data_IF_658680222029
#
_entry.id   IF_658680222029
#
_cell.length_a   1.000
_cell.length_b   1.000
_cell.length_c   1.000
_cell.angle_alpha   90.00
_cell.angle_beta   90.00
_cell.angle_gamma   90.00
#
_symmetry.space_group_name_H-M   'P 1'
#
loop_
_entity.id
_entity.type
_entity.pdbx_description
1 polymer ?
#
# COMPACT_ATOMS: atom_id res chain seq x y z
N UNK A 1 -13.73 16.39 -8.58
CA UNK A 1 -12.61 16.79 -9.56
C UNK A 1 -11.73 16.17 -9.86
N UNK A 2 -11.42 16.01 -10.81
CA UNK A 2 -10.00 14.57 -11.72
C UNK A 2 -8.87 15.83 -11.58
N UNK A 3 -8.30 15.75 -10.58
CA UNK A 3 -7.35 17.03 -10.15
C UNK A 3 -5.96 16.44 -11.30
N UNK A 4 -5.87 17.03 -12.35
CA UNK A 4 -4.57 16.11 -13.69
C UNK A 4 -5.19 14.98 -14.43
N UNK A 5 -5.75 14.15 -13.61
CA UNK A 5 -6.30 13.02 -14.48
C UNK A 5 -7.23 13.17 -16.10
N UNK A 6 -6.63 12.69 -16.89
CA UNK A 6 -7.38 12.51 -18.28
C UNK A 6 -8.42 12.29 -18.62
N UNK A 7 -8.85 11.15 -17.17
CA UNK A 7 -10.08 10.09 -17.76
C UNK A 7 -10.11 9.38 -15.98
N UNK A 8 -11.40 9.33 -15.66
CA UNK A 8 -11.91 8.73 -14.83
C UNK A 8 -11.30 7.28 -13.86
N UNK A 9 -11.38 6.45 -15.54
CA UNK A 9 -10.53 5.27 -15.31
C UNK A 9 -8.91 5.38 -15.00
N UNK A 10 -8.34 5.89 -15.32
CA UNK A 10 -6.95 6.85 -14.58
C UNK A 10 -7.01 6.92 -13.48
N UNK A 11 -7.87 8.00 -12.83
CA UNK A 11 -7.87 8.50 -11.17
C UNK A 11 -8.56 7.36 -10.74
N UNK A 12 -9.34 6.51 -11.07
CA UNK A 12 -9.88 5.07 -10.18
C UNK A 12 -8.65 4.10 -9.68
N UNK A 13 -7.63 4.02 -11.37
CA UNK A 13 -6.72 3.30 -11.19
C UNK A 13 -5.28 3.94 -10.60
N UNK A 14 -5.07 4.88 -9.87
CA UNK A 14 -4.45 5.53 -9.44
C UNK A 14 -4.52 5.56 -7.81
N UNK A 15 -6.15 5.71 -7.72
CA UNK A 15 -6.51 5.31 -5.76
C UNK A 15 -6.93 4.30 -5.48
N UNK A 16 -6.54 3.19 -6.52
CA UNK A 16 -6.71 1.76 -6.50
C UNK A 16 -5.30 1.60 -6.10
N UNK A 17 -4.36 1.54 -6.85
CA UNK A 17 -3.29 0.91 -6.17
C UNK A 17 -1.92 1.99 -5.37
N UNK A 18 -2.66 3.39 -5.12
CA UNK A 18 -2.10 3.84 -4.56
C UNK A 18 -2.89 3.39 -3.03
N UNK A 19 -3.69 3.54 -2.52
CA UNK A 19 -4.42 2.85 -1.25
C UNK A 19 -3.71 1.72 -1.12
N UNK A 20 -3.38 0.49 -1.81
CA UNK A 20 -3.43 -0.95 -1.68
C UNK A 20 -1.63 -0.82 -1.07
N UNK A 21 -0.99 0.22 -1.73
CA UNK A 21 0.12 0.52 -1.08
C UNK A 21 0.74 0.96 0.18
N UNK A 22 -0.39 2.21 -0.18
CA UNK A 22 -0.87 2.44 1.13
C UNK A 22 -1.13 2.02 2.13
N UNK A 23 -2.19 1.31 2.28
CA UNK A 23 -2.58 0.23 3.19
C UNK A 23 -2.08 -1.11 3.84
N UNK A 24 -1.11 -1.27 2.88
CA UNK A 24 -0.09 -2.42 3.28
C UNK A 24 1.41 -2.26 3.97
N UNK A 25 1.59 -0.58 3.79
CA UNK A 25 2.88 -0.23 4.24
C UNK A 25 2.37 0.65 5.81
N UNK A 26 1.36 1.15 5.92
CA UNK A 26 0.52 1.88 7.16
C UNK A 26 0.05 1.74 7.90
N UNK A 27 0.30 1.43 8.94
CA UNK A 27 -0.29 0.61 10.36
C UNK A 27 -1.58 1.50 10.62
N UNK A 28 -2.79 0.37 10.85
CA UNK A 28 -4.19 1.74 11.63
C UNK A 28 -3.63 1.93 12.67
N UNK A 29 -3.97 3.80 13.00
CA UNK A 29 -3.95 3.97 13.89
C UNK A 29 -4.10 4.06 15.04
N UNK A 30 -5.16 2.85 15.61
CA UNK A 30 -5.78 1.91 16.67
C UNK A 30 -4.56 0.67 17.03
N UNK A 31 -3.42 0.71 16.14
CA UNK A 31 -2.23 -0.41 16.31
C UNK A 31 -0.86 0.23 16.69
N UNK A 32 -1.02 1.36 17.34
CA UNK A 32 0.66 2.22 17.13
C UNK A 32 1.29 2.08 18.12
N UNK A 33 2.15 0.53 18.30
CA UNK A 33 3.03 0.10 18.80
C UNK A 33 4.17 0.47 17.88
N UNK A 34 5.58 0.47 18.51
CA UNK A 34 6.95 0.30 17.68
C UNK A 34 7.28 -1.13 16.85
N UNK A 35 6.80 -1.96 18.08
CA UNK A 35 6.77 -3.22 17.75
C UNK A 35 5.65 -3.81 16.52
N UNK A 36 4.79 -3.42 17.10
CA UNK A 36 3.33 -3.79 15.78
C UNK A 36 3.97 -3.33 14.81
N UNK A 37 4.46 -2.09 14.50
CA UNK A 37 4.55 -1.28 13.39
C UNK A 37 6.00 -2.03 12.46
N UNK A 38 6.60 -2.62 13.43
CA UNK A 38 8.17 -2.84 13.33
C UNK A 38 7.41 -4.46 12.39
N UNK A 39 6.81 -5.35 13.28
CA UNK A 39 5.97 -6.28 12.73
C UNK A 39 5.00 -6.35 10.95
N UNK A 40 4.64 -5.23 11.01
CA UNK A 40 3.24 -5.06 10.14
C UNK A 40 4.62 -5.03 8.77
N UNK A 41 5.20 -3.83 9.44
CA UNK A 41 6.34 -3.32 8.05
C UNK A 41 6.82 -4.61 7.67
N UNK A 42 7.67 -5.53 8.46
CA UNK A 42 8.37 -6.87 8.08
C UNK A 42 6.95 -7.54 7.26
N UNK A 43 5.82 -7.87 6.92
CA UNK A 43 5.20 -8.88 6.91
C UNK A 43 4.49 -7.82 5.20
N UNK A 44 4.38 -6.67 5.77
CA UNK A 44 4.26 -5.91 4.04
C UNK A 44 5.70 -5.99 3.11
N UNK A 45 6.59 -5.82 3.73
CA UNK A 45 7.63 -6.37 2.69
C UNK A 45 7.76 -7.88 2.43
N UNK A 46 7.58 -8.81 2.89
CA UNK A 46 7.15 -9.89 2.09
C UNK A 46 6.00 -9.96 1.62
N UNK A 47 4.90 -9.17 1.48
CA UNK A 47 4.11 -9.31 0.33
C UNK A 47 4.11 -8.59 -1.08
N UNK A 48 4.93 -7.62 -0.36
CA UNK A 48 5.69 -6.89 -1.71
C UNK A 48 6.11 -7.48 -2.48
N UNK A 49 7.36 -8.25 -1.75
CA UNK A 49 8.69 -9.32 -2.67
C UNK A 49 7.57 -10.40 -3.25
N UNK A 50 6.39 -10.87 -2.86
CA UNK A 50 5.84 -11.90 -4.01
C UNK A 50 4.80 -10.86 -5.05
N UNK A 51 4.35 -9.79 -4.77
CA UNK A 51 3.79 -8.92 -5.86
C UNK A 51 4.81 -8.40 -6.78
N UNK A 52 5.87 -8.26 -6.38
CA UNK A 52 7.05 -7.71 -7.44
C UNK A 52 7.68 -8.52 -8.59
N UNK A 53 7.34 -9.96 -7.84
CA UNK A 53 7.93 -10.99 -8.31
C UNK A 53 9.31 -12.14 -8.28
N UNK A 54 9.92 -10.85 -7.36
CA UNK A 54 11.12 -10.84 -6.51
C UNK A 54 11.42 -12.10 -5.73
N UNK A 55 10.39 -13.02 -5.71
CA UNK A 55 10.77 -14.50 -4.39
C UNK A 55 10.86 -15.58 -5.77
N UNK A 56 12.08 -15.84 -5.99
CA UNK A 56 11.95 -16.57 -7.13
C UNK A 56 13.42 -16.51 -7.31
#
# INVERSE_FOLDING_TARGET
MMQGFRSAGGLQRFVSVFSAVRNLFVPPRSRRSALATHFHCLQAMAAWKSAAGVGG
#
